data_IF_823397980012
#
_entry.id   IF_823397980012
#
_cell.length_a   1.000
_cell.length_b   1.000
_cell.length_c   1.000
_cell.angle_alpha   90.00
_cell.angle_beta   90.00
_cell.angle_gamma   90.00
#
_symmetry.space_group_name_H-M   'P 1'
#
loop_
_entity.id
_entity.type
_entity.pdbx_description
1 polymer ?
#
# COMPACT_ATOMS: atom_id res chain seq x y z
N UNK A 1 -3.23 11.88 -13.28
CA UNK A 1 -3.46 10.37 -13.32
C UNK A 1 -4.85 10.13 -12.80
N UNK A 2 -5.14 9.32 -13.76
CA UNK A 2 -6.28 8.31 -13.21
C UNK A 2 -6.63 7.84 -12.06
N UNK A 3 -7.44 8.50 -11.68
CA UNK A 3 -7.78 7.86 -10.11
C UNK A 3 -8.38 6.44 -9.99
N UNK A 4 -7.72 5.13 -10.61
CA UNK A 4 -8.08 3.91 -10.11
C UNK A 4 -7.27 3.19 -9.40
N UNK A 5 -7.67 2.04 -8.84
CA UNK A 5 -6.94 0.88 -8.38
C UNK A 5 -5.98 0.32 -9.40
N UNK A 6 -4.54 -0.20 -8.97
CA UNK A 6 -4.12 -1.07 -10.16
C UNK A 6 -4.38 -2.09 -10.05
N UNK A 7 -4.03 -2.77 -11.31
CA UNK A 7 -4.47 -4.33 -10.97
C UNK A 7 -3.31 -5.30 -11.53
N UNK A 8 -3.00 -6.97 -11.00
CA UNK A 8 -1.71 -7.31 -11.88
C UNK A 8 -1.91 -7.58 -13.15
N UNK A 9 -3.44 -7.61 -14.22
CA UNK A 9 -3.27 -7.61 -15.11
C UNK A 9 -3.19 -6.80 -16.28
N UNK A 10 -3.06 -5.33 -15.49
CA UNK A 10 -3.53 -4.14 -16.23
C UNK A 10 -1.75 -3.49 -16.30
N UNK A 11 -1.52 -3.40 -14.76
CA UNK A 11 -0.76 -2.28 -14.53
C UNK A 11 0.55 -3.51 -13.85
N UNK A 12 0.60 -4.59 -13.76
CA UNK A 12 1.98 -5.53 -13.46
C UNK A 12 2.12 -5.89 -11.84
N UNK A 13 0.75 -4.62 -11.38
CA UNK A 13 1.24 -5.38 -9.70
C UNK A 13 -0.43 -4.57 -9.10
N UNK A 14 -0.52 -4.92 -7.74
CA UNK A 14 -1.75 -4.91 -7.19
C UNK A 14 -2.09 -4.31 -5.38
N UNK A 15 -2.58 -3.88 -5.04
CA UNK A 15 -2.73 -3.49 -3.96
C UNK A 15 -3.38 -4.86 -2.74
N UNK A 16 -2.97 -5.28 -1.56
CA UNK A 16 -3.97 -6.73 -1.47
C UNK A 16 -5.03 -6.43 -0.23
N UNK A 17 -6.07 -6.84 -0.24
CA UNK A 17 -6.79 -6.58 0.86
C UNK A 17 -5.98 -6.93 2.09
N UNK A 18 -6.34 -6.45 3.29
CA UNK A 18 -6.02 -5.99 4.24
C UNK A 18 -6.87 -7.08 5.32
N UNK A 19 -8.19 -6.46 5.31
CA UNK A 19 -9.25 -7.01 5.89
C UNK A 19 -9.33 -8.73 6.07
N UNK A 20 -9.16 -9.60 5.27
CA UNK A 20 -9.45 -10.91 4.95
C UNK A 20 -8.20 -11.42 5.72
N UNK A 21 -7.04 -10.84 5.55
CA UNK A 21 -5.49 -11.22 6.16
C UNK A 21 -5.93 -11.25 7.72
N UNK A 22 -6.16 -9.71 8.06
CA UNK A 22 -6.86 -9.68 9.41
C UNK A 22 -7.61 -10.89 9.92
N UNK A 23 -8.70 -11.07 9.71
CA UNK A 23 -9.36 -11.82 9.51
C UNK A 23 -9.23 -13.27 9.67
N UNK A 24 -8.04 -13.49 9.19
CA UNK A 24 -7.77 -15.23 8.66
C UNK A 24 -6.63 -15.19 10.15
N UNK A 25 -5.74 -14.02 10.36
CA UNK A 25 -4.78 -13.89 11.22
C UNK A 25 -4.98 -13.65 12.48
N UNK A 26 -5.91 -12.94 13.27
CA UNK A 26 -6.25 -12.02 14.45
C UNK A 26 -5.29 -11.94 15.41
N UNK A 27 -4.68 -13.11 15.86
CA UNK A 27 -3.47 -13.05 16.61
C UNK A 27 -2.34 -12.46 16.16
N UNK A 28 -1.84 -12.73 15.55
CA UNK A 28 -0.65 -12.65 14.83
C UNK A 28 -0.25 -11.19 13.93
N UNK A 29 -1.52 -10.55 12.83
CA UNK A 29 -2.08 -10.04 12.05
C UNK A 29 -2.49 -8.74 12.46
N UNK A 30 -1.48 -7.90 13.12
CA UNK A 30 -2.21 -6.53 13.38
C UNK A 30 -3.16 -5.38 12.37
N UNK A 31 -3.59 -4.77 12.68
CA UNK A 31 -4.28 -3.69 11.92
C UNK A 31 -5.16 -2.56 12.26
N UNK A 32 -4.73 -1.28 12.10
CA UNK A 32 -5.50 -0.26 12.57
C UNK A 32 -6.94 -0.33 12.44
N UNK A 33 -7.78 0.12 12.82
CA UNK A 33 -9.39 0.39 13.27
C UNK A 33 -9.75 1.02 12.28
N UNK A 34 -10.65 0.28 11.84
CA UNK A 34 -11.26 1.14 10.17
C UNK A 34 -11.67 2.29 10.28
N UNK A 35 -11.63 2.88 11.52
CA UNK A 35 -12.15 4.66 11.69
C UNK A 35 -10.92 5.04 11.46
N UNK A 36 -9.70 4.78 12.16
CA UNK A 36 -8.19 5.66 11.88
C UNK A 36 -8.02 5.29 10.21
N UNK A 37 -8.20 3.99 9.54
CA UNK A 37 -7.60 3.69 8.07
C UNK A 37 -8.80 4.86 7.51
N UNK A 38 -10.26 5.52 7.64
CA UNK A 38 -11.17 5.96 6.90
C UNK A 38 -10.80 7.50 7.05
N UNK A 39 -10.25 8.08 8.27
CA UNK A 39 -10.42 9.04 8.50
C UNK A 39 -8.60 9.76 8.13
N UNK A 40 -7.96 9.17 7.03
CA UNK A 40 -6.29 9.65 6.62
C UNK A 40 -6.35 11.01 5.97
N UNK A 41 -5.30 11.64 6.63
CA UNK A 41 -4.80 13.06 6.35
C UNK A 41 -3.76 13.03 5.52
N UNK A 42 -3.53 13.68 4.10
CA UNK A 42 -2.36 14.74 3.20
C UNK A 42 -0.92 14.66 4.43
N UNK A 43 -0.17 13.71 3.69
CA UNK A 43 1.18 13.91 4.94
C UNK A 43 1.08 13.16 5.75
N UNK A 44 0.26 12.07 6.28
CA UNK A 44 0.75 10.73 6.97
C UNK A 44 1.29 9.74 6.00
N UNK A 45 2.10 8.88 6.53
CA UNK A 45 2.80 7.92 6.45
C UNK A 45 1.76 6.18 6.30
N UNK A 46 1.67 5.65 5.54
CA UNK A 46 0.56 4.22 5.82
C UNK A 46 1.32 3.27 5.11
N UNK A 47 1.50 1.88 5.80
CA UNK A 47 1.67 0.85 5.10
C UNK A 47 0.95 0.15 4.75
N UNK A 48 1.10 -0.59 2.79
CA UNK A 48 0.03 -1.22 2.24
C UNK A 48 1.14 -2.77 1.54
N UNK A 49 0.35 -4.24 1.10
CA UNK A 49 0.22 -4.80 0.89
C UNK A 49 0.69 -4.72 -0.36
N UNK A 50 1.90 -4.83 -0.90
CA UNK A 50 2.14 -4.51 -2.58
C UNK A 50 2.01 -6.24 -3.31
N UNK A 51 1.06 -6.80 -4.47
CA UNK A 51 2.11 -8.19 -4.92
C UNK A 51 2.34 -7.50 -6.23
N UNK A 52 3.40 -7.84 -6.93
CA UNK A 52 4.05 -7.61 -8.05
C UNK A 52 4.56 -8.64 -8.57
N UNK A 53 4.11 -8.28 -10.12
CA UNK A 53 4.53 -9.04 -11.15
C UNK A 53 5.69 -9.11 -11.73
N UNK A 54 6.69 -10.01 -11.55
CA UNK A 54 8.04 -10.15 -12.10
C UNK A 54 8.15 -11.35 -12.97
N UNK A 55 9.04 -11.02 -13.81
CA UNK A 55 9.49 -12.13 -14.98
C UNK A 55 11.03 -12.10 -14.62
N UNK A 56 11.02 -13.87 -14.62
CA UNK A 56 12.43 -14.44 -14.06
C UNK A 56 13.07 -14.35 -15.34
N UNK A 57 14.87 -14.78 -15.06
CA UNK A 57 15.45 -14.36 -16.17
C UNK A 57 15.05 -15.29 -17.80
N UNK A 58 14.25 -16.77 -17.72
CA UNK A 58 14.03 -17.49 -18.25
C UNK A 58 12.15 -17.36 -19.04
N UNK A 59 11.72 -15.86 -18.45
CA UNK A 59 10.22 -15.41 -18.75
C UNK A 59 9.40 -15.79 -18.35
N UNK A 60 9.69 -16.26 -17.00
CA UNK A 60 8.46 -17.09 -16.12
C UNK A 60 7.89 -15.56 -15.56
N UNK A 61 6.46 -15.12 -15.21
CA UNK A 61 6.19 -14.53 -14.62
C UNK A 61 5.84 -15.14 -13.13
N UNK A 62 6.03 -14.67 -11.81
CA UNK A 62 6.00 -14.78 -10.48
C UNK A 62 5.85 -13.48 -9.57
N UNK A 63 4.87 -13.99 -8.89
CA UNK A 63 4.46 -12.58 -7.47
C UNK A 63 4.65 -12.62 -6.52
N UNK A 64 5.58 -11.45 -6.60
CA UNK A 64 6.48 -10.96 -5.31
C UNK A 64 5.19 -10.23 -4.08
N UNK A 65 5.16 -10.31 -3.04
CA UNK A 65 4.51 -9.64 -1.71
C UNK A 65 5.48 -8.60 -1.20
N UNK A 66 5.34 -7.68 -1.72
CA UNK A 66 6.10 -6.54 -0.60
C UNK A 66 5.29 -5.65 0.61
N UNK A 67 6.08 -5.15 1.68
CA UNK A 67 5.04 -4.20 2.53
C UNK A 67 5.96 -2.69 2.28
N UNK A 68 5.29 -2.20 1.27
CA UNK A 68 6.23 -0.77 1.65
C UNK A 68 4.66 0.40 2.28
N UNK A 69 5.82 1.93 2.66
CA UNK A 69 5.21 2.24 3.11
C UNK A 69 4.58 3.51 2.18
N UNK A 70 3.99 4.31 2.08
CA UNK A 70 3.45 5.32 0.85
C UNK A 70 2.76 6.92 1.84
N UNK A 71 3.12 7.74 1.14
CA UNK A 71 2.92 9.17 2.02
C UNK A 71 1.29 9.35 1.27
N UNK A 72 0.35 9.24 2.17
CA UNK A 72 -0.82 10.10 1.60
C UNK A 72 -0.88 11.19 1.14
N UNK A 73 -1.28 11.54 0.04
CA UNK A 73 -1.08 12.76 -0.97
C UNK A 73 -2.38 13.45 -0.80
N UNK A 74 -3.77 12.89 -1.36
CA UNK A 74 -5.25 13.35 -1.34
C UNK A 74 -5.77 12.02 -0.52
N UNK A 75 -7.22 12.28 -1.12
CA UNK A 75 -8.66 12.09 -1.14
C UNK A 75 -9.65 12.30 -1.91
N UNK A 76 -10.54 10.90 -2.60
CA UNK A 76 -11.23 11.52 -3.13
C UNK A 76 -12.62 10.35 -3.03
N UNK A 77 -13.55 10.98 -2.19
CA UNK A 77 -14.80 10.21 -1.56
C UNK A 77 -13.92 8.82 -1.11
N UNK A 78 -14.37 7.52 -1.57
CA UNK A 78 -13.70 6.10 -0.60
C UNK A 78 -11.87 6.08 -0.83
N UNK A 79 -11.53 6.58 -2.13
CA UNK A 79 -10.43 6.47 -2.95
C UNK A 79 -9.05 7.41 -2.40
N UNK A 80 -8.33 6.75 -1.69
CA UNK A 80 -7.17 7.88 -1.35
C UNK A 80 -5.73 7.92 -2.54
N UNK A 81 -5.29 9.06 -2.82
CA UNK A 81 -3.82 9.12 -3.56
C UNK A 81 -2.91 9.25 -2.46
N UNK A 82 -1.93 8.59 -3.37
CA UNK A 82 -0.65 8.50 -2.21
C UNK A 82 0.52 8.47 -3.26
N UNK A 83 1.80 8.46 -2.65
CA UNK A 83 3.39 8.47 -3.31
C UNK A 83 4.02 7.69 -2.52
N UNK A 84 4.67 6.39 -3.46
CA UNK A 84 5.72 5.88 -2.73
C UNK A 84 6.92 6.18 -1.83
N UNK A 85 7.07 5.77 -0.84
CA UNK A 85 8.22 6.42 0.11
C UNK A 85 9.60 5.17 -0.11
N UNK A 86 9.26 4.30 -0.14
CA UNK A 86 10.47 3.77 -0.29
C UNK A 86 10.45 2.43 -1.80
N UNK A 87 12.10 2.30 -1.76
CA UNK A 87 12.42 1.46 -2.72
C UNK A 87 11.50 -0.12 -3.12
N UNK A 88 11.01 -0.76 -3.25
CA UNK A 88 10.92 -2.40 -3.21
C UNK A 88 12.44 -3.10 -3.86
N UNK A 89 12.82 -4.03 -2.97
CA UNK A 89 13.41 -4.39 -3.26
C UNK A 89 13.41 -5.69 -4.86
N UNK A 90 11.81 -5.93 -5.14
CA UNK A 90 11.79 -7.09 -6.06
C UNK A 90 12.08 -6.64 -7.65
N UNK A 91 12.05 -4.96 -7.97
CA UNK A 91 12.25 -4.30 -8.87
C UNK A 91 12.56 -2.93 -8.63
N UNK A 92 12.81 -2.48 -10.06
CA UNK A 92 13.57 -1.38 -10.42
C UNK A 92 12.54 -0.14 -10.76
N UNK A 93 11.41 -1.03 -11.28
CA UNK A 93 10.31 -0.23 -12.23
C UNK A 93 9.55 0.78 -11.15
N UNK A 94 9.01 0.39 -9.80
CA UNK A 94 8.62 1.32 -9.07
C UNK A 94 9.73 1.75 -8.41
N UNK A 95 8.96 3.39 -7.87
CA UNK A 95 10.04 3.95 -7.03
C UNK A 95 9.77 5.10 -6.72
N UNK A 96 10.58 5.59 -5.62
CA UNK A 96 10.06 6.29 -4.52
C UNK A 96 9.39 7.54 -5.38
N UNK A 97 8.74 8.22 -4.43
CA UNK A 97 7.37 9.40 -6.16
C UNK A 97 6.62 8.92 -6.52
N UNK A 98 6.50 7.53 -6.70
CA UNK A 98 5.68 6.68 -7.71
C UNK A 98 4.23 7.15 -7.51
N UNK A 99 3.44 7.67 -7.76
CA UNK A 99 1.59 7.97 -7.46
C UNK A 99 0.87 6.83 -7.33
N UNK A 100 -0.23 6.32 -6.35
CA UNK A 100 -1.33 5.45 -6.58
C UNK A 100 -2.16 6.12 -5.78
N UNK A 101 -3.39 4.72 -6.28
CA UNK A 101 -4.46 4.98 -5.88
C UNK A 101 -4.36 3.67 -4.97
N UNK A 102 -5.49 4.46 -3.53
CA UNK A 102 -5.90 3.14 -2.61
C UNK A 102 -7.18 3.25 -1.57
N UNK A 103 -7.36 2.12 -0.71
CA UNK A 103 -8.26 2.67 -0.34
C UNK A 103 -8.35 1.80 1.60
N UNK A 104 -8.99 2.22 2.48
CA UNK A 104 -8.88 2.34 3.81
C UNK A 104 -8.59 0.29 3.97
N UNK A 105 -9.44 -0.52 3.28
CA UNK A 105 -8.91 -1.75 3.41
C UNK A 105 -7.21 -2.11 2.77
N UNK A 106 -6.59 -1.39 2.16
CA UNK A 106 -5.27 -1.95 1.93
C UNK A 106 -4.75 -1.41 2.86
N UNK A 107 -4.49 -0.36 3.54
CA UNK A 107 -3.99 -0.05 4.77
C UNK A 107 -3.67 -1.21 5.91
N UNK A 108 -2.74 -1.44 6.40
CA UNK A 108 -1.42 -2.58 6.93
C UNK A 108 -1.09 -1.96 8.18
N UNK A 109 -0.75 -0.55 8.24
CA UNK A 109 -0.34 0.40 9.53
C UNK A 109 -0.36 1.56 8.93
N UNK A 110 -0.55 2.30 10.41
CA UNK A 110 -0.78 4.11 10.15
C UNK A 110 0.91 4.94 10.87
N UNK A 111 1.63 5.33 10.26
CA UNK A 111 3.19 5.78 11.18
C UNK A 111 2.40 6.92 11.92
N UNK A 112 2.71 6.68 13.23
CA UNK A 112 2.55 7.95 14.11
C UNK A 112 3.76 8.43 14.40
N UNK A 113 4.15 9.35 13.98
CA UNK A 113 5.48 10.22 14.81
C UNK A 113 5.47 9.90 16.05
N UNK A 114 6.05 9.12 17.02
CA UNK A 114 5.66 9.55 18.55
C UNK A 114 5.93 11.17 18.80
N UNK A 115 4.97 11.98 19.04
CA UNK A 115 5.19 13.20 19.82
C UNK A 115 5.84 12.70 20.79
N UNK A 116 7.45 14.07 20.03
CA UNK A 116 8.17 14.64 20.86
C UNK A 116 7.49 15.47 21.92
N UNK A 117 6.91 14.97 23.12
CA UNK A 117 6.71 15.77 24.25
C UNK A 117 7.78 16.10 25.09
N UNK A 118 8.89 17.20 24.19
CA UNK A 118 9.26 18.15 24.56
C UNK A 118 8.87 19.07 25.44
#
# INVERSE_FOLDING_TARGET
MDMRLTTLDEDGWELDDAEPIAAAHPDTFWMPPREERDALAPGQLVKLIFRILVADETGSEEVHVERMWVIVTGREGSLYTGELDNQPYCTDEMNPGMPLCFEARHVINIHRDEDEAG
#
